data_IF_558946539767
#
_entry.id   IF_558946539767
#
_cell.length_a   1.000
_cell.length_b   1.000
_cell.length_c   1.000
_cell.angle_alpha   90.00
_cell.angle_beta   90.00
_cell.angle_gamma   90.00
#
_symmetry.space_group_name_H-M   'P 1'
#
loop_
_entity.id
_entity.type
_entity.pdbx_description
1 polymer ?
#
# COMPACT_ATOMS: atom_id res chain seq x y z
N UNK A 1 9.42 13.71 -26.97
CA UNK A 1 8.49 13.10 -25.08
C UNK A 1 7.22 12.87 -25.63
N UNK A 2 7.04 11.25 -25.87
CA UNK A 2 5.55 10.78 -25.66
C UNK A 2 5.32 10.25 -24.26
N UNK A 3 3.68 11.24 -24.05
CA UNK A 3 3.44 10.60 -22.48
C UNK A 3 2.87 9.56 -22.86
N UNK A 4 2.93 8.78 -21.76
CA UNK A 4 2.73 7.18 -21.76
C UNK A 4 1.46 6.80 -21.12
N UNK A 5 1.38 7.92 -19.44
CA UNK A 5 0.49 7.39 -18.14
C UNK A 5 0.72 8.64 -17.67
N UNK A 6 -0.45 8.92 -16.95
CA UNK A 6 -0.80 10.31 -16.16
C UNK A 6 -1.81 9.64 -14.92
N UNK A 7 -1.53 9.83 -13.91
CA UNK A 7 -1.97 9.08 -12.71
C UNK A 7 -2.71 10.51 -11.71
N UNK A 8 -3.76 10.80 -11.54
CA UNK A 8 -3.71 12.25 -10.58
C UNK A 8 -4.51 11.10 -9.33
N UNK A 9 -4.11 11.44 -8.07
CA UNK A 9 -4.25 11.03 -6.98
C UNK A 9 -4.39 12.43 -6.00
N UNK A 10 -5.14 12.14 -4.52
CA UNK A 10 -5.30 13.34 -3.82
C UNK A 10 -3.96 12.78 -2.00
N UNK A 11 -3.45 13.20 -1.91
CA UNK A 11 -2.78 13.18 -0.39
C UNK A 11 -3.78 13.08 0.88
N UNK A 12 -3.22 12.80 1.66
CA UNK A 12 -4.15 13.51 2.90
C UNK A 12 -4.84 14.36 3.25
N UNK A 13 -4.00 15.57 2.86
CA UNK A 13 -4.74 17.11 2.62
C UNK A 13 -5.48 17.50 1.65
N UNK A 14 -6.02 16.02 1.05
CA UNK A 14 -7.43 16.56 -0.40
C UNK A 14 -5.97 17.42 -1.40
N UNK A 15 -4.74 17.50 -1.71
CA UNK A 15 -3.98 17.89 -2.39
C UNK A 15 -3.79 17.37 -3.65
N UNK A 16 -4.09 17.48 -4.44
CA UNK A 16 -3.71 17.12 -5.82
C UNK A 16 -2.30 16.67 -6.10
N UNK A 17 -1.69 15.41 -6.39
CA UNK A 17 -0.64 15.18 -6.70
C UNK A 17 -0.72 14.50 -8.16
N UNK A 18 -0.15 14.49 -8.68
CA UNK A 18 0.65 13.68 -10.18
C UNK A 18 1.58 12.99 -10.36
N UNK A 19 1.50 11.83 -10.92
CA UNK A 19 2.50 11.06 -11.11
C UNK A 19 2.34 10.79 -12.39
N UNK A 20 3.42 10.95 -13.41
CA UNK A 20 3.69 11.21 -15.03
C UNK A 20 4.66 10.08 -15.50
N UNK A 21 4.31 9.31 -16.27
CA UNK A 21 5.40 8.37 -17.08
C UNK A 21 5.09 8.94 -18.82
N UNK A 22 6.36 9.43 -19.16
CA UNK A 22 7.13 9.10 -20.52
C UNK A 22 7.93 8.80 -20.94
N UNK A 23 8.15 8.88 -22.24
CA UNK A 23 9.74 8.22 -22.75
C UNK A 23 9.88 9.26 -24.03
N UNK A 24 11.01 9.23 -24.49
CA UNK A 24 11.51 9.80 -25.77
C UNK A 24 11.97 9.33 -26.87
N UNK A 25 11.86 9.51 -27.85
CA UNK A 25 12.35 8.68 -29.52
C UNK A 25 13.51 7.97 -29.02
N UNK A 26 14.14 7.10 -29.67
CA UNK A 26 15.43 6.02 -29.32
C UNK A 26 16.56 7.02 -30.07
N UNK A 27 17.59 7.41 -28.78
CA UNK A 27 18.63 8.02 -29.82
C UNK A 27 19.83 7.39 -30.77
N UNK A 28 19.33 7.69 -31.62
CA UNK A 28 20.16 7.21 -33.12
C UNK A 28 21.55 8.15 -33.14
N UNK A 29 22.39 7.64 -32.94
CA UNK A 29 24.26 7.61 -33.19
C UNK A 29 24.47 7.93 -34.50
N UNK A 30 25.54 8.47 -35.00
CA UNK A 30 26.44 8.78 -35.67
C UNK A 30 26.90 7.78 -36.80
N UNK A 31 26.50 6.60 -36.75
CA UNK A 31 26.54 5.51 -37.82
C UNK A 31 24.76 5.28 -38.08
N UNK A 32 23.50 5.45 -37.58
CA UNK A 32 22.80 5.46 -38.27
C UNK A 32 22.00 4.05 -37.07
N UNK A 33 22.53 3.59 -36.47
CA UNK A 33 22.40 2.82 -35.14
C UNK A 33 21.41 3.20 -33.67
N UNK A 34 20.13 3.27 -33.54
CA UNK A 34 19.63 2.63 -31.93
C UNK A 34 20.73 2.52 -31.07
N UNK A 35 20.42 3.65 -29.96
CA UNK A 35 21.87 3.39 -28.83
C UNK A 35 21.70 3.07 -27.75
N UNK A 36 19.83 4.47 -27.21
CA UNK A 36 19.25 4.10 -26.33
C UNK A 36 17.92 4.44 -26.28
N UNK A 37 16.92 4.41 -25.49
CA UNK A 37 16.02 5.19 -25.19
C UNK A 37 15.83 5.27 -23.81
N UNK A 38 15.08 6.42 -23.26
CA UNK A 38 14.93 7.20 -21.86
C UNK A 38 13.52 6.61 -21.66
N UNK A 39 12.95 6.41 -20.51
CA UNK A 39 12.13 6.56 -19.36
C UNK A 39 12.02 8.17 -18.60
N UNK A 40 11.11 8.95 -18.55
CA UNK A 40 10.53 10.28 -18.13
C UNK A 40 9.66 9.73 -17.13
N UNK A 41 10.21 9.79 -15.45
CA UNK A 41 9.27 9.64 -14.21
C UNK A 41 8.84 11.00 -13.77
N UNK A 42 7.78 11.95 -13.94
CA UNK A 42 7.47 12.99 -13.03
C UNK A 42 6.95 12.60 -11.95
N UNK A 43 6.97 13.11 -10.78
CA UNK A 43 5.85 13.50 -9.36
C UNK A 43 5.60 14.89 -9.41
N UNK A 44 4.31 15.41 -9.41
CA UNK A 44 4.45 16.79 -9.31
C UNK A 44 3.73 16.52 -7.50
N UNK A 45 3.62 17.87 -7.24
CA UNK A 45 2.71 18.14 -6.16
C UNK A 45 2.76 19.67 -5.86
N UNK A 46 1.50 19.84 -4.88
CA UNK A 46 1.19 21.73 -5.00
C UNK A 46 3.04 22.53 -5.65
N UNK A 47 3.00 22.61 -4.74
CA UNK A 47 4.78 23.20 -4.54
C UNK A 47 6.20 22.84 -5.18
N UNK A 48 6.25 21.60 -5.29
CA UNK A 48 7.34 20.78 -6.14
C UNK A 48 6.75 19.72 -7.14
N UNK A 49 7.78 20.24 -8.07
CA UNK A 49 7.72 18.91 -8.87
C UNK A 49 9.18 18.78 -9.22
N UNK A 50 9.03 16.67 -9.43
CA UNK A 50 10.44 16.34 -9.55
C UNK A 50 10.36 15.34 -10.61
N UNK A 51 11.50 14.88 -10.87
CA UNK A 51 12.11 14.30 -12.31
C UNK A 51 13.30 13.47 -12.60
N UNK A 52 13.13 12.49 -12.84
CA UNK A 52 13.81 11.37 -13.08
C UNK A 52 13.72 10.68 -14.44
N UNK A 53 14.92 10.95 -14.81
CA UNK A 53 15.35 10.46 -16.33
C UNK A 53 16.15 9.19 -16.14
N UNK A 54 15.77 8.46 -16.86
CA UNK A 54 16.23 6.58 -16.46
C UNK A 54 16.54 6.00 -17.62
N UNK A 55 17.94 5.83 -17.55
CA UNK A 55 18.08 4.81 -19.47
C UNK A 55 17.38 3.28 -19.02
N UNK A 56 16.77 2.95 -20.26
CA UNK A 56 16.37 1.82 -20.31
C UNK A 56 16.33 0.78 -19.48
N UNK A 57 18.22 0.48 -19.20
CA UNK A 57 18.38 -0.55 -18.07
C UNK A 57 18.04 -0.13 -16.44
N UNK A 58 17.69 1.32 -16.41
CA UNK A 58 17.68 1.76 -15.22
C UNK A 58 16.02 1.60 -15.12
N UNK A 59 15.34 1.93 -15.93
CA UNK A 59 14.14 1.90 -16.34
C UNK A 59 13.42 0.36 -15.81
N UNK A 60 14.37 -0.70 -16.37
CA UNK A 60 14.13 -2.38 -16.23
C UNK A 60 13.95 -2.56 -15.01
N UNK A 61 15.57 -2.02 -14.62
CA UNK A 61 15.80 -2.30 -13.01
C UNK A 61 14.79 -1.85 -11.97
N UNK A 62 14.04 -0.73 -11.87
CA UNK A 62 12.99 -0.10 -11.42
C UNK A 62 11.88 -0.82 -11.62
N UNK A 63 11.69 -1.34 -12.72
CA UNK A 63 10.17 -2.43 -12.49
C UNK A 63 10.57 -3.46 -11.82
N UNK A 64 11.70 -4.31 -12.11
CA UNK A 64 11.80 -5.11 -11.26
C UNK A 64 12.09 -4.88 -9.58
N UNK A 65 12.51 -4.20 -9.48
CA UNK A 65 12.36 -3.39 -7.66
C UNK A 65 11.08 -3.20 -7.18
N UNK A 66 9.93 -2.37 -8.52
CA UNK A 66 8.94 -2.38 -7.79
C UNK A 66 7.91 -4.04 -7.58
N UNK A 67 7.98 -4.64 -8.57
CA UNK A 67 7.38 -6.13 -8.15
C UNK A 67 8.13 -6.91 -6.74
N UNK A 68 9.13 -6.54 -6.48
CA UNK A 68 9.49 -7.19 -5.68
C UNK A 68 9.14 -6.42 -3.97
N UNK A 69 9.40 -4.93 -3.90
CA UNK A 69 8.49 -4.25 -2.98
C UNK A 69 6.88 -4.12 -2.89
N UNK A 70 6.28 -4.40 -4.39
CA UNK A 70 4.46 -4.78 -4.15
C UNK A 70 4.67 -6.57 -3.25
N UNK A 71 5.51 -7.32 -4.05
CA UNK A 71 5.03 -8.59 -3.09
C UNK A 71 5.46 -8.60 -1.67
N UNK A 72 6.34 -7.96 -1.03
CA UNK A 72 6.66 -7.59 0.37
C UNK A 72 5.68 -6.99 1.03
N UNK A 73 4.96 -5.72 0.83
CA UNK A 73 3.98 -4.62 1.13
C UNK A 73 2.77 -5.61 1.53
N UNK A 74 2.32 -6.53 0.42
CA UNK A 74 1.48 -7.49 0.08
C UNK A 74 1.03 -8.58 1.30
N UNK A 75 2.37 -9.38 1.16
CA UNK A 75 2.83 -10.12 2.74
C UNK A 75 2.57 -9.25 4.00
N UNK A 76 3.28 -7.94 4.38
CA UNK A 76 2.63 -7.52 5.69
C UNK A 76 1.84 -7.46 5.77
N UNK A 77 0.53 -6.73 5.09
CA UNK A 77 -0.79 -6.58 4.46
C UNK A 77 -1.76 -7.46 4.67
N UNK A 78 -1.62 -8.92 5.07
CA UNK A 78 -2.35 -10.33 5.25
C UNK A 78 -1.64 -10.35 6.15
N UNK A 79 -0.88 -10.04 6.94
CA UNK A 79 -0.08 -11.10 8.57
C UNK A 79 -0.78 -9.50 9.43
N UNK A 80 -0.34 -8.32 8.59
CA UNK A 80 -1.39 -7.68 9.70
C UNK A 80 -2.54 -7.81 10.00
N UNK A 81 -3.71 -7.91 8.48
CA UNK A 81 -5.14 -8.57 8.84
C UNK A 81 -5.38 -9.85 9.48
N UNK A 82 -4.27 -10.82 9.12
CA UNK A 82 -5.03 -11.88 10.16
C UNK A 82 -4.68 -11.58 11.74
N UNK A 83 -3.41 -10.82 12.20
CA UNK A 83 -3.48 -10.88 13.48
C UNK A 83 -4.42 -9.41 13.65
N UNK A 84 -4.92 -9.04 13.28
CA UNK A 84 -6.09 -8.20 13.38
C UNK A 84 -7.17 -8.87 13.58
N UNK A 85 -7.37 -10.15 13.01
CA UNK A 85 -8.94 -10.95 13.00
C UNK A 85 -8.82 -11.52 13.99
N UNK A 86 -7.76 -12.33 14.38
CA UNK A 86 -7.21 -13.02 15.78
C UNK A 86 -7.41 -12.19 16.79
N UNK A 87 -7.09 -10.99 17.11
CA UNK A 87 -7.42 -10.43 18.46
C UNK A 87 -8.71 -9.46 18.66
N UNK A 88 -9.67 -9.53 17.14
CA UNK A 88 -11.34 -9.40 17.25
C UNK A 88 -12.07 -11.32 17.50
N UNK A 89 -11.70 -11.78 16.90
CA UNK A 89 -12.02 -13.22 17.50
C UNK A 89 -11.20 -13.76 18.95
N UNK A 90 -10.74 -12.70 19.40
CA UNK A 90 -10.14 -13.57 21.18
C UNK A 90 -11.35 -12.17 21.86
N UNK A 91 -11.20 -11.08 21.71
CA UNK A 91 -12.08 -10.33 22.20
C UNK A 91 -13.65 -10.78 22.39
N UNK A 92 -14.02 -10.94 20.89
CA UNK A 92 -15.17 -11.25 21.08
C UNK A 92 -15.78 -13.12 22.02
N UNK A 93 -14.77 -14.00 22.02
CA UNK A 93 -14.64 -15.08 23.11
C UNK A 93 -14.52 -14.43 24.45
N UNK A 94 -14.10 -13.06 24.32
CA UNK A 94 -13.97 -12.58 26.47
C UNK A 94 -15.33 -11.92 26.63
N UNK A 95 -15.74 -11.16 25.24
CA UNK A 95 -17.20 -10.81 25.54
C UNK A 95 -18.37 -11.96 25.54
N UNK A 96 -18.29 -12.99 25.33
CA UNK A 96 -18.96 -14.26 25.21
C UNK A 96 -18.78 -15.34 26.55
N UNK A 97 -17.64 -15.11 26.94
CA UNK A 97 -17.84 -15.44 27.94
C UNK A 97 -17.84 -15.00 29.64
N UNK A 98 -17.76 -13.58 29.21
CA UNK A 98 -18.24 -12.48 30.52
C UNK A 98 -19.76 -12.68 30.65
N UNK A 99 -20.62 -12.64 29.20
CA UNK A 99 -22.08 -13.20 29.38
C UNK A 99 -22.55 -14.33 29.87
N UNK A 100 -21.89 -14.97 29.42
CA UNK A 100 -22.24 -16.61 29.83
C UNK A 100 -21.41 -16.64 31.52
N UNK A 101 -20.70 -16.28 31.80
CA UNK A 101 -20.10 -16.14 33.11
C UNK A 101 -21.23 -15.57 34.54
N UNK A 102 -22.23 -15.01 34.25
CA UNK A 102 -23.07 -14.40 35.49
C UNK A 102 -24.34 -15.66 35.57
N UNK A 103 -23.89 -16.98 35.80
CA UNK A 103 -24.67 -17.78 36.22
C UNK A 103 -24.34 -17.48 37.71
N UNK A 104 -25.50 -16.67 38.62
CA UNK A 104 -25.59 -16.35 40.19
C UNK A 104 -25.81 -17.62 40.75
N UNK A 105 -24.46 -17.84 41.54
CA UNK A 105 -24.25 -18.55 42.86
C UNK A 105 -25.57 -18.48 43.42
N UNK A 106 -26.90 -19.05 43.79
CA UNK A 106 -28.18 -19.23 44.64
C UNK A 106 -27.71 -19.65 46.15
N UNK A 107 -26.08 -20.44 46.03
CA UNK A 107 -26.11 -20.51 47.48
C UNK A 107 -26.58 -19.89 48.46
N UNK A 108 -26.71 -18.58 48.26
CA UNK A 108 -26.85 -17.21 48.92
C UNK A 108 -28.78 -16.96 49.34
N UNK A 109 -29.74 -17.91 49.11
CA UNK A 109 -30.93 -18.07 49.88
C UNK A 109 -30.78 -18.78 51.31
N UNK A 110 -30.04 -18.07 52.06
CA UNK A 110 -30.05 -18.30 53.41
C UNK A 110 -31.67 -17.39 53.92
N UNK A 111 -31.84 -18.12 54.92
CA UNK A 111 -32.81 -17.12 56.02
C UNK A 111 -34.00 -16.18 55.17
N UNK A 112 -35.17 -16.79 55.11
CA UNK A 112 -36.28 -16.32 55.34
C UNK A 112 -37.25 -17.04 55.48
N UNK A 113 -37.30 -17.92 56.34
CA UNK A 113 -38.82 -17.99 56.94
C UNK A 113 -39.59 -19.08 57.46
N UNK A 114 -39.18 -19.51 58.54
CA UNK A 114 -40.55 -19.51 59.92
C UNK A 114 -40.35 -21.31 60.23
#
# INVERSE_FOLDING_TARGET
>A
MRKALRLAHFDKNKKVKVLELGFDDVEINSKDFAEEGSLLLSIHSENQKTFFHLSTAEAALLKERLDYILALLAKQYIEADEKAAKTRQSKNQQKKNQEEGEEVDWEEIESEKE
#
